data_IF_551815355776
#
_entry.id   IF_551815355776
#
_cell.length_a   1.000
_cell.length_b   1.000
_cell.length_c   1.000
_cell.angle_alpha   90.00
_cell.angle_beta   90.00
_cell.angle_gamma   90.00
#
_symmetry.space_group_name_H-M   'P 1'
#
loop_
_entity.id
_entity.type
_entity.pdbx_description
1 polymer ?
#
# COMPACT_ATOMS: atom_id res chain seq x y z
N UNK A 1 2.56 14.66 18.72
CA UNK A 1 0.84 15.13 18.13
C UNK A 1 1.14 16.34 17.70
N UNK A 2 1.20 16.44 16.63
CA UNK A 2 1.66 17.58 15.47
C UNK A 2 1.49 17.21 13.90
N UNK A 3 0.36 16.72 13.42
CA UNK A 3 -0.26 16.87 12.08
C UNK A 3 -1.47 17.22 11.74
N UNK A 4 -1.71 18.38 11.67
CA UNK A 4 -3.10 19.20 11.39
C UNK A 4 -2.70 20.22 10.25
N UNK A 5 -1.52 20.13 9.23
CA UNK A 5 -1.45 20.87 8.24
C UNK A 5 -0.08 20.53 7.12
N UNK A 6 0.29 19.11 7.06
CA UNK A 6 0.91 18.86 5.97
C UNK A 6 0.55 18.38 4.94
N UNK A 7 0.59 19.09 3.94
CA UNK A 7 -0.49 18.62 2.70
C UNK A 7 0.86 17.59 1.90
N UNK A 8 0.13 16.21 1.76
CA UNK A 8 0.62 14.84 1.37
C UNK A 8 1.06 15.16 0.27
N UNK A 9 1.94 15.06 -0.94
CA UNK A 9 1.84 14.86 -2.26
C UNK A 9 2.19 13.74 -2.94
N UNK A 10 1.31 12.87 -4.05
CA UNK A 10 1.43 11.70 -4.54
C UNK A 10 3.05 11.42 -5.24
N UNK A 11 3.30 12.47 -5.83
CA UNK A 11 4.97 12.93 -5.54
C UNK A 11 6.04 12.26 -4.86
N UNK A 12 5.55 12.60 -3.67
CA UNK A 12 6.64 12.25 -2.35
C UNK A 12 6.50 10.72 -1.94
N UNK A 13 5.26 10.36 -2.35
CA UNK A 13 4.71 8.72 -2.16
C UNK A 13 6.13 7.78 -2.94
N UNK A 14 6.75 7.24 -2.16
CA UNK A 14 7.63 6.07 -2.71
C UNK A 14 6.42 4.43 -3.31
N UNK A 15 6.59 4.03 -4.40
CA UNK A 15 5.96 2.91 -4.46
C UNK A 15 6.69 1.76 -5.26
N UNK A 16 6.22 0.89 -4.55
CA UNK A 16 7.32 -0.70 -4.95
C UNK A 16 6.37 -1.96 -5.43
N UNK A 17 6.77 -2.08 -7.17
CA UNK A 17 5.86 -3.48 -7.17
C UNK A 17 6.64 -4.60 -7.34
N UNK A 18 5.86 -5.89 -6.52
CA UNK A 18 6.74 -6.92 -7.08
C UNK A 18 5.40 -8.17 -7.51
N UNK A 19 5.99 -8.76 -8.17
CA UNK A 19 5.29 -9.86 -8.86
C UNK A 19 5.80 -11.09 -8.57
N UNK A 20 6.02 -12.30 -7.99
CA UNK A 20 5.91 -13.57 -7.88
C UNK A 20 5.09 -14.37 -8.55
N UNK A 21 5.89 -15.20 -9.14
CA UNK A 21 5.49 -16.34 -9.86
C UNK A 21 5.87 -18.04 -9.39
N UNK A 22 4.58 -18.35 -9.09
CA UNK A 22 4.83 -19.74 -8.49
C UNK A 22 4.87 -20.86 -9.45
N UNK A 23 4.31 -22.24 -9.11
CA UNK A 23 4.46 -23.05 -10.17
C UNK A 23 3.01 -23.00 -10.91
N UNK A 24 3.07 -22.92 -12.31
CA UNK A 24 2.13 -22.69 -13.31
C UNK A 24 0.33 -22.10 -13.18
N UNK A 25 -0.02 -21.77 -11.93
CA UNK A 25 -1.24 -20.98 -11.28
C UNK A 25 -1.81 -19.91 -10.36
N UNK A 26 -0.58 -19.75 -9.64
CA UNK A 26 0.55 -19.02 -8.66
C UNK A 26 0.63 -17.84 -8.78
N UNK A 27 0.28 -17.02 -9.44
CA UNK A 27 0.95 -15.05 -9.73
C UNK A 27 0.20 -14.39 -8.56
N UNK A 28 0.92 -13.89 -7.73
CA UNK A 28 0.68 -12.70 -7.12
C UNK A 28 1.15 -11.52 -7.58
N UNK A 29 0.49 -10.25 -7.51
CA UNK A 29 0.67 -8.66 -7.54
C UNK A 29 0.73 -8.68 -6.17
N UNK A 30 1.89 -7.66 -5.79
CA UNK A 30 2.12 -6.78 -4.70
C UNK A 30 2.41 -5.29 -4.90
N UNK A 31 1.93 -4.36 -4.53
CA UNK A 31 2.33 -3.00 -4.38
C UNK A 31 2.22 -2.48 -2.61
N UNK A 32 3.22 -1.87 -2.66
CA UNK A 32 3.68 -1.22 -1.37
C UNK A 32 3.47 0.47 -1.47
N UNK A 33 2.67 1.41 -0.62
CA UNK A 33 3.14 2.67 -1.13
C UNK A 33 3.70 3.14 0.79
N UNK A 34 5.14 4.01 0.57
CA UNK A 34 5.13 4.71 1.58
C UNK A 34 4.57 6.33 1.67
N UNK A 35 4.33 6.58 3.03
CA UNK A 35 4.42 8.07 3.09
C UNK A 35 5.56 8.80 2.68
N UNK A 36 5.85 9.91 2.04
CA UNK A 36 6.31 10.92 1.59
C UNK A 36 7.23 11.27 2.39
N UNK A 37 7.09 11.55 3.47
CA UNK A 37 7.88 12.32 4.73
C UNK A 37 7.91 11.72 6.06
N UNK A 38 8.37 10.22 5.54
CA UNK A 38 9.31 9.14 6.89
C UNK A 38 10.41 8.73 6.26
N UNK A 39 10.61 8.47 7.42
CA UNK A 39 12.35 7.50 7.25
C UNK A 39 11.93 6.21 6.83
N UNK A 40 12.99 5.86 6.04
CA UNK A 40 13.15 4.48 4.97
C UNK A 40 12.75 3.20 6.22
N UNK A 41 13.65 3.54 7.24
CA UNK A 41 13.39 2.63 8.37
C UNK A 41 12.13 2.13 8.82
N UNK A 42 11.31 3.59 8.98
CA UNK A 42 9.73 3.45 9.33
C UNK A 42 8.78 2.67 8.70
N UNK A 43 9.14 3.45 7.13
CA UNK A 43 8.48 2.59 6.24
C UNK A 43 8.38 0.93 6.00
N UNK A 44 10.10 0.99 6.35
CA UNK A 44 9.97 -0.91 5.96
C UNK A 44 9.60 -1.69 7.14
N UNK A 45 9.10 -1.31 8.82
CA UNK A 45 8.97 -1.44 9.86
C UNK A 45 7.25 -1.77 10.04
N UNK A 46 6.77 -0.81 8.91
CA UNK A 46 5.34 -0.61 8.63
C UNK A 46 4.69 -1.60 7.63
N UNK A 47 5.72 -1.64 6.65
CA UNK A 47 5.26 -2.78 5.42
C UNK A 47 5.50 -4.09 6.12
N UNK A 48 6.61 -4.72 6.97
CA UNK A 48 6.52 -5.86 7.71
C UNK A 48 5.44 -5.77 8.35
N UNK A 49 4.76 -4.93 9.34
CA UNK A 49 3.67 -5.34 9.94
C UNK A 49 2.46 -5.22 9.22
N UNK A 50 2.78 -4.74 8.10
CA UNK A 50 1.26 -5.13 7.07
C UNK A 50 1.38 -6.34 6.92
N UNK A 51 2.34 -6.99 5.87
CA UNK A 51 2.30 -8.49 5.53
C UNK A 51 1.73 -9.30 6.58
N UNK A 52 2.26 -9.27 8.25
CA UNK A 52 2.07 -9.47 9.39
C UNK A 52 0.47 -9.80 8.66
N UNK A 53 -0.06 -9.04 9.17
CA UNK A 53 -1.28 -8.42 9.80
C UNK A 53 -2.40 -8.86 8.67
N UNK A 54 -1.95 -8.53 7.53
CA UNK A 54 -2.93 -8.92 6.90
C UNK A 54 -3.47 -9.83 6.02
N UNK A 55 -2.35 -10.93 6.28
CA UNK A 55 -2.38 -12.62 6.34
C UNK A 55 -3.40 -12.99 7.54
N UNK A 56 -3.66 -12.20 8.79
CA UNK A 56 -3.93 -12.83 9.92
C UNK A 56 -5.49 -12.64 9.38
N UNK A 57 -5.94 -11.12 8.77
CA UNK A 57 -7.12 -10.37 9.13
C UNK A 57 -7.74 -11.19 7.76
N UNK A 58 -7.08 -11.72 6.67
CA UNK A 58 -8.08 -12.04 5.21
C UNK A 58 -6.96 -13.52 5.12
N UNK A 59 -7.31 -14.70 5.75
CA UNK A 59 -6.85 -15.94 5.61
C UNK A 59 -7.34 -16.24 4.33
N UNK A 60 -6.74 -16.98 3.29
CA UNK A 60 -7.01 -17.96 2.27
C UNK A 60 -8.02 -16.59 0.98
N UNK A 61 -7.57 -15.76 1.38
CA UNK A 61 -7.73 -14.46 0.22
C UNK A 61 -6.72 -14.44 -0.99
N UNK A 62 -7.02 -14.28 -2.18
CA UNK A 62 -6.61 -13.75 -3.37
C UNK A 62 -6.05 -12.99 -3.66
N UNK A 63 -6.56 -11.63 -2.42
CA UNK A 63 -6.33 -10.29 -3.16
C UNK A 63 -6.65 -9.62 -1.64
N UNK A 64 -5.95 -8.68 -1.06
CA UNK A 64 -6.12 -7.84 0.14
C UNK A 64 -5.55 -6.42 -0.32
N UNK A 65 -6.41 -5.16 0.82
CA UNK A 65 -5.41 -4.16 0.67
C UNK A 65 -5.36 -4.10 1.94
N UNK A 66 -4.26 -3.46 2.70
CA UNK A 66 -4.10 -2.64 4.15
C UNK A 66 -3.96 -1.14 3.73
N UNK A 67 -4.34 -0.37 4.96
CA UNK A 67 -3.81 1.24 5.07
C UNK A 67 -3.19 1.02 6.70
N UNK A 68 -2.21 1.89 6.43
CA UNK A 68 -1.34 2.39 8.41
C UNK A 68 -1.63 3.89 7.63
N UNK A 69 -1.01 4.64 8.71
CA UNK A 69 -1.09 6.11 8.26
C UNK A 69 0.46 5.79 7.60
N UNK A 70 1.66 5.06 8.15
CA UNK A 70 2.87 5.17 7.21
C UNK A 70 3.04 4.77 5.99
N UNK A 71 1.95 3.39 5.67
CA UNK A 71 2.08 2.82 4.41
C UNK A 71 0.75 1.79 4.26
N UNK A 72 0.83 1.78 2.64
CA UNK A 72 0.21 0.92 2.58
C UNK A 72 0.35 -0.57 1.61
N UNK A 73 -0.25 -1.14 2.06
CA UNK A 73 -0.28 -2.64 1.22
C UNK A 73 -0.92 -3.34 0.83
N UNK A 74 -1.26 -3.89 -0.71
CA UNK A 74 -1.31 -4.62 -1.65
C UNK A 74 -1.67 -5.37 -2.38
N UNK A 75 -1.98 -6.68 -1.98
CA UNK A 75 -1.46 -7.82 -3.04
C UNK A 75 -3.22 -8.15 -3.79
N UNK A 76 -2.90 -9.02 -5.24
CA UNK A 76 -3.67 -9.42 -5.70
C UNK A 76 -3.21 -10.79 -6.85
N UNK A 77 -4.19 -11.30 -6.88
CA UNK A 77 -3.73 -12.46 -8.00
C UNK A 77 -4.09 -12.22 -9.45
N UNK A 78 -4.43 -11.05 -9.69
CA UNK A 78 -4.61 -10.02 -10.73
C UNK A 78 -3.65 -9.01 -11.00
N UNK A 79 -3.38 -8.93 -12.44
CA UNK A 79 -2.49 -7.50 -12.70
C UNK A 79 -3.25 -6.41 -12.59
N UNK A 80 -3.13 -5.71 -11.51
CA UNK A 80 -3.65 -4.00 -11.18
C UNK A 80 -2.26 -3.41 -11.46
N UNK A 81 -1.23 -3.16 -11.77
CA UNK A 81 -1.03 -2.32 -11.66
C UNK A 81 -1.34 -1.04 -13.12
N UNK A 82 -1.09 0.67 -12.60
CA UNK A 82 -1.49 1.51 -13.63
C UNK A 82 -3.16 1.05 -13.85
N UNK A 83 -3.58 0.43 -12.93
CA UNK A 83 -5.45 0.51 -12.98
C UNK A 83 -5.63 1.80 -11.83
N UNK A 84 -7.04 2.28 -11.94
CA UNK A 84 -7.27 3.08 -11.26
C UNK A 84 -8.06 2.08 -9.61
N UNK A 85 -7.47 2.13 -8.44
CA UNK A 85 -8.12 1.76 -7.37
C UNK A 85 -8.55 2.73 -6.20
N UNK A 86 -10.20 3.07 -6.78
CA UNK A 86 -11.28 3.85 -6.45
C UNK A 86 -10.84 3.67 -4.26
N UNK A 87 -10.74 2.14 -3.49
CA UNK A 87 -10.50 1.90 -2.67
C UNK A 87 -9.32 2.86 -2.09
N UNK A 88 -8.15 2.81 -2.55
CA UNK A 88 -7.28 3.18 -2.27
C UNK A 88 -6.98 5.04 -2.47
N UNK A 89 -8.26 5.11 -3.73
CA UNK A 89 -7.86 6.61 -3.90
C UNK A 89 -8.70 7.29 -2.63
N UNK A 90 -9.95 6.45 -2.09
CA UNK A 90 -11.25 7.11 -0.90
C UNK A 90 -10.23 7.25 -0.05
N UNK A 91 -9.05 6.38 0.52
CA UNK A 91 -8.69 6.11 1.60
C UNK A 91 -7.63 7.62 1.73
N UNK A 92 -6.87 7.54 0.77
CA UNK A 92 -5.96 9.00 -0.13
C UNK A 92 -6.62 10.39 0.64
N UNK A 93 -7.80 10.40 0.07
CA UNK A 93 -8.72 11.32 0.34
C UNK A 93 -9.08 11.97 1.77
N UNK A 94 -9.44 11.03 2.34
CA UNK A 94 -9.67 10.79 3.42
C UNK A 94 -8.30 11.79 4.48
N UNK A 95 -7.15 11.29 4.09
CA UNK A 95 -6.15 11.29 4.21
C UNK A 95 -5.56 12.84 4.16
N UNK A 96 -6.24 13.42 3.47
CA UNK A 96 -6.14 15.18 2.77
C UNK A 96 -4.86 14.69 1.47
N UNK A 97 -4.56 13.73 0.85
CA UNK A 97 -3.60 13.71 -0.21
C UNK A 97 -4.29 14.45 -1.29
N UNK A 98 -3.47 15.45 -1.78
CA UNK A 98 -4.20 15.88 -3.13
C UNK A 98 -3.03 15.80 -3.86
N UNK A 99 -3.30 16.08 -5.55
CA UNK A 99 -2.46 16.19 -6.62
C UNK A 99 -2.57 17.79 -6.35
N UNK A 100 -1.64 18.36 -6.14
CA UNK A 100 -1.59 19.81 -6.62
C UNK A 100 -0.31 20.04 -7.39
#
# INVERSE_FOLDING_TARGET
>A
MLWHNKHVNLRDMTKRHLRHKGSSADIVYGLTICCGDILEKDCKSCIVNAANEIRSHCPNNKGATIWYYYCTLKYHNLDFFGQIDRDTLFFLLILGISDT
#
